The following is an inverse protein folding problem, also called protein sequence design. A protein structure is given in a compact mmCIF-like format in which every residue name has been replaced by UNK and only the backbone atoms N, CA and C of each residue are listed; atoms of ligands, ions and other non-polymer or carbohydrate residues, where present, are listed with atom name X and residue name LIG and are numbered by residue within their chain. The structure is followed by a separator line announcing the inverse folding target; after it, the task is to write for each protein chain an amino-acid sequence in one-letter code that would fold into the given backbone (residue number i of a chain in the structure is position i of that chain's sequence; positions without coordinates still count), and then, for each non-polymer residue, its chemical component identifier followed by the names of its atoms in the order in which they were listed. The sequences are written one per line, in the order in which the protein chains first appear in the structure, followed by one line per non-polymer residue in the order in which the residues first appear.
data_IF_314048864648
#
_entry.id   IF_314048864648
#
_cell.length_a   1.000
_cell.length_b   1.000
_cell.length_c   1.000
_cell.angle_alpha   90.00
_cell.angle_beta   90.00
_cell.angle_gamma   90.00
#
_symmetry.space_group_name_H-M   'P 1'
#
loop_
_entity.id
_entity.type
_entity.pdbx_description
1 polymer ?
#
# COMPACT_ATOMS: atom_id res chain seq x y z
N UNK A 1 14.00 17.36 5.11
CA UNK A 1 13.97 15.91 3.94
C UNK A 1 13.04 15.82 3.84
N UNK A 2 12.21 14.86 2.95
CA UNK A 2 10.99 14.53 2.62
C UNK A 2 10.78 13.34 3.23
N UNK A 3 11.81 12.46 3.59
CA UNK A 3 11.25 11.45 4.57
C UNK A 3 12.18 11.21 5.88
N UNK A 4 11.76 12.35 6.53
CA UNK A 4 12.27 12.57 7.98
C UNK A 4 11.87 11.04 8.82
N UNK A 5 12.36 10.18 9.56
CA UNK A 5 12.27 9.58 10.25
C UNK A 5 12.05 7.95 9.81
N UNK A 6 12.06 7.99 8.61
CA UNK A 6 11.35 6.78 7.78
C UNK A 6 12.13 5.60 7.74
N UNK A 7 13.49 5.26 7.94
CA UNK A 7 14.40 4.36 7.40
C UNK A 7 14.09 3.84 9.42
N UNK A 8 14.12 4.60 9.97
CA UNK A 8 13.65 4.37 11.87
C UNK A 8 12.49 3.39 12.04
N UNK A 9 11.36 3.55 11.58
CA UNK A 9 10.20 3.80 11.23
C UNK A 9 9.81 2.77 10.60
N UNK A 10 9.53 2.39 9.00
CA UNK A 10 8.93 1.78 8.32
C UNK A 10 10.44 0.77 7.23
N UNK A 11 11.02 1.26 7.01
CA UNK A 11 12.32 0.72 6.45
C UNK A 11 12.52 -0.74 6.81
N UNK A 12 12.72 -2.01 5.89
CA UNK A 12 12.48 -3.38 5.99
C UNK A 12 11.76 -4.27 5.55
N UNK A 13 11.52 -5.23 6.17
CA UNK A 13 10.39 -6.36 5.77
C UNK A 13 9.44 -6.42 6.74
N UNK A 14 8.23 -6.76 6.08
CA UNK A 14 6.59 -6.85 6.67
C UNK A 14 5.90 -8.14 6.63
N UNK A 15 5.25 -8.82 6.83
CA UNK A 15 4.59 -9.98 7.21
C UNK A 15 2.87 -9.47 7.20
N UNK A 16 2.29 -9.66 6.16
CA UNK A 16 0.66 -9.79 6.37
C UNK A 16 0.05 -10.79 7.22
N UNK A 17 -0.67 -10.46 8.55
CA UNK A 17 -0.88 -11.72 9.61
C UNK A 17 -2.49 -11.06 9.60
N UNK A 18 -3.19 -10.42 9.05
CA UNK A 18 -4.40 -10.31 9.08
C UNK A 18 -4.77 -9.27 8.13
N UNK A 19 -6.14 -9.23 7.82
CA UNK A 19 -7.08 -8.33 6.78
C UNK A 19 -8.02 -8.42 7.13
N UNK A 20 -8.47 -7.11 6.83
CA UNK A 20 -10.36 -7.10 7.26
C UNK A 20 -10.82 -6.64 5.88
N UNK A 21 -12.21 -6.76 5.27
CA UNK A 21 -12.63 -6.15 4.59
C UNK A 21 -11.84 -6.56 3.01
N UNK A 22 -10.88 -7.10 2.81
CA UNK A 22 -10.03 -7.53 1.64
C UNK A 22 -10.87 -8.24 0.69
N UNK A 23 -12.03 -9.15 0.67
CA UNK A 23 -13.04 -9.55 -0.15
C UNK A 23 -13.54 -8.33 -0.95
N UNK A 24 -14.11 -7.83 -0.12
CA UNK A 24 -15.45 -6.91 -0.62
C UNK A 24 -14.61 -5.40 -1.61
N UNK A 25 -13.15 -5.30 -1.01
CA UNK A 25 -12.31 -4.16 -1.81
C UNK A 25 -12.11 -4.76 -3.14
N UNK A 26 -11.75 -6.23 -3.41
CA UNK A 26 -11.04 -7.05 -4.59
C UNK A 26 -12.91 -6.88 -5.30
N UNK A 27 -13.46 -6.91 -5.08
CA UNK A 27 -14.64 -7.19 -5.52
C UNK A 27 -15.10 -5.98 -5.65
N UNK A 28 -15.24 -4.82 -5.23
CA UNK A 28 -15.30 -3.52 -5.59
C UNK A 28 -14.29 -3.38 -6.68
N UNK A 29 -12.96 -3.65 -6.67
CA UNK A 29 -12.06 -3.28 -7.99
C UNK A 29 -12.88 -4.47 -8.91
N UNK A 30 -13.68 -5.08 -8.95
CA UNK A 30 -14.23 -5.93 -10.23
C UNK A 30 -13.61 -7.64 -10.71
N UNK A 31 -12.52 -7.86 -9.39
CA UNK A 31 -12.40 -9.23 -9.17
C UNK A 31 -13.76 -10.47 -9.58
N UNK A 32 -13.58 -11.60 -10.07
CA UNK A 32 -14.58 -12.43 -9.39
C UNK A 32 -14.12 -13.05 -8.54
N UNK A 33 -15.56 -13.87 -8.04
CA UNK A 33 -15.40 -14.38 -6.82
C UNK A 33 -14.56 -15.58 -6.73
N UNK A 34 -13.88 -16.28 -7.46
CA UNK A 34 -13.11 -17.09 -7.45
C UNK A 34 -11.94 -16.68 -7.33
N UNK A 35 -11.26 -15.79 -7.96
CA UNK A 35 -10.33 -14.96 -8.17
C UNK A 35 -9.90 -14.61 -6.29
N UNK A 36 -10.89 -13.87 -5.70
CA UNK A 36 -10.67 -13.35 -5.07
C UNK A 36 -10.46 -14.36 -3.65
N UNK A 37 -11.13 -15.37 -4.00
CA UNK A 37 -11.26 -16.26 -2.94
C UNK A 37 -9.46 -17.14 -3.02
N UNK A 38 -9.06 -17.29 -4.33
CA UNK A 38 -7.43 -17.26 -3.90
C UNK A 38 -6.52 -16.51 -3.63
N UNK A 39 -6.55 -15.10 -3.77
CA UNK A 39 -5.68 -14.07 -3.28
C UNK A 39 -5.81 -14.42 -1.80
N UNK A 40 -7.31 -14.21 -1.38
CA UNK A 40 -7.28 -14.54 0.60
C UNK A 40 -6.37 -15.29 0.83
N UNK A 41 -5.78 -16.00 0.19
CA UNK A 41 -5.09 -17.99 0.62
C UNK A 41 -3.43 -17.05 0.67
N UNK A 42 -3.05 -15.72 0.11
CA UNK A 42 -1.55 -15.40 0.06
C UNK A 42 -0.90 -14.83 1.22
N UNK A 43 0.09 -15.48 1.53
CA UNK A 43 1.00 -15.21 2.69
C UNK A 43 1.62 -13.70 2.06
N UNK A 44 1.10 -12.77 2.03
CA UNK A 44 1.62 -11.74 1.34
C UNK A 44 2.78 -10.77 2.17
N UNK A 45 4.16 -11.03 1.83
CA UNK A 45 5.32 -9.83 2.27
C UNK A 45 5.52 -8.65 1.08
N UNK A 46 5.41 -7.73 2.59
CA UNK A 46 6.08 -6.45 1.64
C UNK A 46 7.68 -5.49 2.19
N UNK A 47 8.63 -5.50 1.54
CA UNK A 47 9.64 -4.50 1.85
C UNK A 47 9.37 -2.99 1.06
N UNK A 48 9.91 -2.41 2.15
CA UNK A 48 10.09 -1.30 2.20
C UNK A 48 11.72 -0.35 1.96
N UNK A 49 12.34 -0.09 0.88
CA UNK A 49 13.28 0.34 0.80
C UNK A 49 13.38 1.86 0.15
N UNK A 50 13.75 2.86 1.12
CA UNK A 50 14.19 4.35 0.81
C UNK A 50 14.84 4.33 -0.17
N UNK A 51 14.71 5.08 -1.36
CA UNK A 51 15.69 5.53 -2.65
C UNK A 51 15.75 6.76 -2.56
N UNK A 52 17.00 7.73 -2.34
CA UNK A 52 17.42 8.94 -1.83
C UNK A 52 16.47 9.69 -0.74
N UNK A 53 16.29 11.11 -1.20
CA UNK A 53 15.36 11.82 -0.35
C UNK A 53 14.05 11.83 -0.35
N UNK A 54 13.62 10.98 -1.40
CA UNK A 54 11.78 11.51 -1.68
C UNK A 54 11.25 10.15 -2.17
N UNK A 55 12.01 9.09 -2.34
CA UNK A 55 11.35 8.16 -2.98
C UNK A 55 11.56 6.65 -1.84
N UNK A 56 10.53 5.91 -2.44
CA UNK A 56 10.35 4.53 -1.35
C UNK A 56 10.08 3.51 -2.63
N UNK A 57 11.19 2.56 -2.61
CA UNK A 57 10.63 1.17 -3.31
C UNK A 57 9.74 0.08 -2.03
N UNK A 58 8.77 0.05 -2.85
CA UNK A 58 8.06 -0.95 -2.43
C UNK A 58 8.38 -2.65 -3.57
N UNK A 59 8.47 -3.09 -2.23
CA UNK A 59 8.44 -5.06 -2.90
C UNK A 59 7.36 -5.65 -2.37
N UNK A 60 6.39 -6.08 -3.16
CA UNK A 60 5.25 -7.04 -2.72
C UNK A 60 5.20 -8.12 -3.16
N UNK A 61 5.31 -9.34 -2.13
CA UNK A 61 5.33 -10.70 -2.30
C UNK A 61 3.77 -10.89 -2.49
N UNK A 62 3.30 -11.46 -3.92
CA UNK A 62 1.43 -11.94 -3.33
C UNK A 62 1.40 -12.70 -4.39
N UNK A 63 1.89 -13.97 -4.30
CA UNK A 63 1.28 -15.01 -5.66
C UNK A 63 2.72 -14.48 -6.96
N UNK A 64 2.98 -13.11 -7.32
CA UNK A 64 3.69 -12.92 -7.75
C UNK A 64 4.53 -12.09 -7.38
N UNK A 65 5.60 -11.22 -7.22
CA UNK A 65 6.43 -10.08 -7.15
C UNK A 65 5.73 -9.29 -8.25
N UNK A 66 5.53 -7.95 -7.28
CA UNK A 66 5.20 -6.58 -7.22
C UNK A 66 6.38 -5.39 -7.27
N UNK A 67 6.69 -5.11 -7.97
CA UNK A 67 8.00 -4.00 -7.14
C UNK A 67 7.37 -2.26 -8.01
N UNK A 68 7.17 -1.54 -6.99
CA UNK A 68 7.02 -0.38 -7.57
C UNK A 68 7.50 0.84 -6.44
N UNK A 69 7.95 2.46 -7.28
CA UNK A 69 8.66 3.22 -6.78
C UNK A 69 7.45 3.83 -5.96
N UNK A 70 7.35 4.87 -4.83
CA UNK A 70 6.49 5.71 -4.47
C UNK A 70 7.36 7.34 -4.44
N UNK A 71 6.95 7.69 -5.00
CA UNK A 71 7.87 9.26 -5.50
C UNK A 71 6.52 10.36 -4.16
N UNK A 72 7.54 10.56 -2.89
CA UNK A 72 7.24 12.03 -2.13
C UNK A 72 7.45 13.22 -3.07
N UNK A 73 8.07 13.47 -3.74
CA UNK A 73 8.28 15.12 -3.93
C UNK A 73 7.13 15.56 -5.19
N UNK A 74 6.93 14.57 -5.72
CA UNK A 74 5.85 14.83 -6.96
C UNK A 74 5.07 14.16 -7.19
N UNK A 75 3.85 14.39 -7.77
CA UNK A 75 2.65 13.51 -8.54
C UNK A 75 3.71 13.18 -9.91
N UNK A 76 3.07 11.28 -10.09
CA UNK A 76 3.40 11.24 -11.29
C UNK A 76 2.57 9.70 -11.61
N UNK A 77 2.42 9.67 -12.80
CA UNK A 77 1.33 8.53 -13.21
C UNK A 77 2.38 7.13 -13.32
N UNK A 78 1.87 6.10 -12.71
CA UNK A 78 1.93 5.02 -12.72
C UNK A 78 0.61 3.55 -13.15
N UNK A 79 0.62 2.92 -12.22
CA UNK A 79 -0.50 1.59 -12.50
C UNK A 79 -0.82 1.08 -11.11
N UNK A 80 -2.25 0.67 -11.21
CA UNK A 80 -2.60 0.29 -10.32
C UNK A 80 -2.31 -1.25 -9.69
N UNK A 81 -1.36 -1.81 -10.55
CA UNK A 81 -1.49 -3.25 -10.58
C UNK A 81 -1.83 -4.33 -11.47
N UNK A 82 -3.33 -3.60 -11.81
CA UNK A 82 -4.47 -4.48 -12.82
C UNK A 82 -4.03 -3.98 -14.51
N UNK A 83 -3.13 -3.14 -14.76
CA UNK A 83 -2.65 -2.44 -16.29
C UNK A 83 -3.20 -1.59 -16.24
N UNK A 84 -3.74 -0.78 -15.01
CA UNK A 84 -4.49 0.48 -15.57
C UNK A 84 -3.80 1.53 -15.18
N UNK A 85 -3.71 2.44 -15.89
CA UNK A 85 -3.23 4.19 -15.48
C UNK A 85 -3.56 4.54 -14.51
N UNK A 86 -3.24 5.33 -13.57
CA UNK A 86 -3.19 6.09 -12.83
C UNK A 86 -2.23 7.21 -12.17
N UNK A 87 -3.12 8.48 -11.68
CA UNK A 87 -1.88 9.61 -11.36
C UNK A 87 -1.76 9.27 -9.81
N UNK A 88 -0.79 9.33 -9.23
CA UNK A 88 -0.38 9.00 -7.90
C UNK A 88 0.30 10.12 -6.88
N UNK A 89 -0.34 10.79 -6.05
CA UNK A 89 0.60 11.81 -4.94
C UNK A 89 0.42 10.99 -3.83
N UNK A 90 1.49 10.70 -3.52
CA UNK A 90 2.43 10.25 -1.93
C UNK A 90 2.72 11.55 -1.29
N UNK A 91 2.22 11.53 0.00
CA UNK A 91 2.56 11.77 0.89
C UNK A 91 3.15 11.51 2.31
N UNK A 92 4.19 12.28 2.91
CA UNK A 92 4.70 11.54 4.49
C UNK A 92 4.33 12.91 5.56
N UNK A 93 4.07 12.75 6.97
CA UNK A 93 4.00 13.35 7.74
C UNK A 93 4.89 12.55 8.69
N UNK A 94 6.26 13.25 9.17
CA UNK A 94 7.59 13.23 9.72
C UNK A 94 6.70 13.16 11.58
N UNK A 95 5.39 13.92 11.83
CA UNK A 95 5.78 13.89 13.20
C UNK A 95 4.72 13.24 13.21
N UNK A 96 4.03 12.34 12.68
CA UNK A 96 2.60 11.44 12.97
C UNK A 96 3.05 9.85 12.19
N UNK A 97 4.49 9.86 11.74
CA UNK A 97 5.20 8.63 11.06
C UNK A 97 4.09 8.10 10.10
N UNK A 98 3.32 9.28 9.54
CA UNK A 98 1.97 8.67 8.64
C UNK A 98 2.37 8.73 6.94
N UNK A 99 2.22 7.48 6.34
CA UNK A 99 2.24 7.89 4.71
C UNK A 99 0.98 7.37 3.99
N UNK A 100 0.59 8.17 3.07
CA UNK A 100 -0.85 8.48 2.55
C UNK A 100 -0.15 8.35 0.85
N UNK A 101 -1.18 7.63 0.18
CA UNK A 101 -0.75 7.65 -1.00
C UNK A 101 -2.45 7.52 -1.73
N UNK A 102 -2.60 8.95 -2.72
CA UNK A 102 -3.69 8.51 -3.39
C UNK A 102 -3.69 8.39 -4.81
N UNK A 103 -4.50 7.95 -5.56
CA UNK A 103 -4.01 7.35 -7.08
C UNK A 103 -5.87 7.75 -7.31
N UNK A 104 -5.87 8.21 -8.63
CA UNK A 104 -7.02 8.88 -9.04
C UNK A 104 -6.68 8.15 -10.81
N UNK A 105 -7.91 7.62 -11.35
CA UNK A 105 -7.27 7.34 -12.82
C UNK A 105 -7.13 8.70 -13.78
N UNK A 106 -6.70 8.18 -14.46
CA UNK A 106 -6.39 9.07 -15.59
C UNK A 106 -7.47 8.49 -16.98
N UNK A 107 -7.77 9.65 -17.81
CA UNK A 107 -8.85 9.15 -18.95
C UNK A 107 -8.33 7.98 -19.49
N UNK A 108 -9.95 7.63 -19.94
CA UNK A 108 -9.90 6.36 -20.48
C UNK A 108 -9.33 5.10 -19.54
N UNK A 109 -8.72 5.08 -18.33
CA UNK A 109 -8.44 4.21 -17.65
C UNK A 109 -10.19 3.55 -16.91
N UNK A 110 -9.78 2.20 -16.54
CA UNK A 110 -10.64 1.17 -15.43
C UNK A 110 -10.27 1.26 -14.26
N UNK A 111 -9.43 1.55 -13.58
CA UNK A 111 -9.16 1.99 -12.63
C UNK A 111 -10.06 2.75 -11.46
N UNK A 112 -10.09 2.84 -10.15
CA UNK A 112 -11.01 3.38 -9.26
C UNK A 112 -9.58 4.33 -8.73
N UNK A 113 -10.64 5.26 -8.15
CA UNK A 113 -9.80 6.07 -6.82
C UNK A 113 -9.88 5.57 -6.35
N UNK A 114 -8.44 5.46 -5.52
CA UNK A 114 -8.14 4.57 -4.24
C UNK A 114 -7.06 5.53 -3.35
N UNK A 115 -7.43 5.21 -1.82
CA UNK A 115 -6.97 6.03 -0.90
C UNK A 115 -6.00 5.00 -0.01
N UNK A 116 -4.92 4.86 0.06
CA UNK A 116 -4.00 4.15 0.82
C UNK A 116 -3.09 4.58 1.82
N UNK A 117 -3.39 4.76 3.21
CA UNK A 117 -2.85 5.58 4.52
C UNK A 117 -1.98 3.84 5.07
N UNK A 118 -1.04 4.20 5.19
CA UNK A 118 0.04 3.42 6.42
C UNK A 118 0.37 4.61 7.82
N UNK A 119 0.24 3.74 8.61
CA UNK A 119 0.62 3.63 10.37
C UNK A 119 1.18 2.76 11.07
N UNK A 120 2.01 3.02 11.76
CA UNK A 120 2.22 2.10 12.75
C UNK A 120 1.20 2.54 13.94
N UNK A 121 1.22 0.99 14.71
CA UNK A 121 0.17 0.83 15.80
C UNK A 121 0.60 1.61 17.02
N UNK A 122 0.17 2.41 17.48
CA UNK A 122 0.43 3.17 18.70
C UNK A 122 1.19 2.69 20.14
N UNK A 123 1.00 1.20 20.16
CA UNK A 123 1.55 0.10 21.30
C UNK A 123 2.83 -0.58 20.69
N UNK A 124 2.87 -0.59 19.41
CA UNK A 124 3.64 -1.37 18.87
C UNK A 124 4.18 -0.61 17.35
N UNK A 125 5.73 -0.81 17.42
CA UNK A 125 6.25 -0.07 16.50
C UNK A 125 6.40 -1.09 15.49
N UNK A 126 6.51 -2.35 15.50
CA UNK A 126 6.86 -3.67 14.81
C UNK A 126 5.49 -4.13 13.92
N UNK A 127 4.24 -3.48 14.28
CA UNK A 127 3.08 -3.32 13.87
C UNK A 127 2.61 -2.20 12.97
N UNK A 128 2.09 -2.41 11.68
CA UNK A 128 1.97 -1.69 10.81
C UNK A 128 0.13 -1.65 10.20
N UNK A 129 -0.41 -0.60 10.35
CA UNK A 129 -1.77 -0.49 9.83
C UNK A 129 -1.88 0.22 8.71
N UNK A 130 -2.30 -0.82 7.27
CA UNK A 130 -2.78 -0.11 6.03
C UNK A 130 -3.79 -0.38 6.14
N UNK A 131 -4.61 0.75 5.42
CA UNK A 131 -6.02 1.25 5.02
C UNK A 131 -6.38 2.21 4.05
N UNK A 132 -6.58 0.74 3.03
CA UNK A 132 -7.16 0.57 1.63
C UNK A 132 -8.56 1.02 1.18
N UNK A 133 -9.52 2.45 1.07
CA UNK A 133 -9.98 3.07 0.64
C UNK A 133 -10.68 2.99 -0.65
N UNK A 134 -11.71 2.60 -1.33
CA UNK A 134 -12.08 2.99 -2.19
C UNK A 134 -13.59 4.16 -2.55
N UNK A 135 -13.07 5.24 -2.12
CA UNK A 135 -14.39 6.34 -1.24
C UNK A 135 -15.39 6.49 -2.11
N UNK A 136 -15.22 6.29 -3.65
CA UNK A 136 -16.61 6.29 -4.04
C UNK A 136 -17.81 5.23 -4.53
N UNK A 137 -16.87 4.04 -3.50
CA UNK A 137 -17.69 3.04 -3.41
C UNK A 137 -17.96 2.10 -1.64
N UNK A 138 -17.67 3.09 -1.36
CA UNK A 138 -17.64 3.11 0.49
C UNK A 138 -17.31 1.78 0.50
N UNK A 139 -16.45 1.36 0.28
CA UNK A 139 -15.48 -0.05 0.84
C UNK A 139 -13.90 0.54 1.35
N UNK A 140 -13.76 0.03 2.61
CA UNK A 140 -13.05 -0.16 3.14
C UNK A 140 -11.91 -1.81 3.63
N UNK A 141 -11.06 -1.64 3.35
CA UNK A 141 -9.72 -2.86 3.68
C UNK A 141 -9.24 -2.46 4.68
N UNK A 142 -8.99 -3.11 5.66
CA UNK A 142 -7.60 -2.46 6.36
C UNK A 142 -6.43 -4.02 6.25
N UNK A 143 -5.42 -4.05 6.47
CA UNK A 143 -4.00 -4.66 5.94
C UNK A 143 -3.92 -4.66 7.47
N UNK A 144 -3.03 -5.75 8.47
CA UNK A 144 -2.22 -5.65 9.64
C UNK A 144 -0.86 -6.28 8.99
N UNK A 145 0.15 -5.50 9.22
CA UNK A 145 1.71 -6.35 9.00
C UNK A 145 2.93 -6.33 10.02
N UNK A 146 3.33 -6.82 10.26
CA UNK A 146 3.92 -7.11 11.32
C UNK A 146 5.42 -7.24 10.76
N UNK A 147 6.07 -6.40 11.63
CA UNK A 147 7.57 -6.18 10.89
C UNK A 147 8.40 -7.68 11.12
N UNK A 148 9.12 -8.51 10.16
CA UNK A 148 9.86 -9.24 10.21
C UNK A 148 11.14 -8.89 11.08
N UNK A 149 11.62 -9.76 12.11
CA UNK A 149 12.68 -9.73 12.78
C UNK A 149 13.92 -9.75 11.70
N UNK A 150 14.52 -9.02 11.52
CA UNK A 150 16.29 -9.58 10.64
C UNK A 150 16.88 -10.80 11.39
N UNK A 151 17.25 -11.95 10.91
CA UNK A 151 17.90 -12.64 11.54
C UNK A 151 19.30 -12.16 11.71
#
# INVERSE_FOLDING_TARGET
MALQGFDESYAGKWQLIKHEGLDAFLEANGLNFVIRKFVLLFKTTMELIREGDSKVKVIMKTGKTIEAVMDFSQEYEGDDGFDNKIKVKATWNPSTKQMKAETTPIEGSKAKRSIVEKSLMPDDNNMMLEVMTLPDHNVTCKRYFKKESMP
#
